data_IF_141592734816
#
_entry.id   IF_141592734816
#
_cell.length_a   1.000
_cell.length_b   1.000
_cell.length_c   1.000
_cell.angle_alpha   90.00
_cell.angle_beta   90.00
_cell.angle_gamma   90.00
#
_symmetry.space_group_name_H-M   'P 1'
#
loop_
_entity.id
_entity.type
_entity.pdbx_description
1 polymer ?
#
# COMPACT_ATOMS: atom_id res chain seq x y z
N UNK A 1 -35.79 56.41 52.19
CA UNK A 1 -35.05 54.94 52.10
C UNK A 1 -35.45 54.62 53.19
N UNK A 2 -36.49 54.41 53.76
CA UNK A 2 -36.90 53.96 55.20
C UNK A 2 -37.87 52.92 54.56
N UNK A 3 -38.70 53.09 53.51
CA UNK A 3 -39.74 52.28 52.86
C UNK A 3 -39.29 50.79 52.23
N UNK A 4 -38.09 50.85 51.96
CA UNK A 4 -37.53 49.92 51.44
C UNK A 4 -36.63 48.54 52.71
N UNK A 5 -36.69 48.92 53.48
CA UNK A 5 -35.70 48.48 54.98
C UNK A 5 -36.95 47.81 55.93
N UNK A 6 -37.89 48.47 55.49
CA UNK A 6 -39.15 47.95 56.33
C UNK A 6 -39.77 46.53 55.40
N UNK A 7 -39.42 46.47 54.09
CA UNK A 7 -40.49 45.88 53.71
C UNK A 7 -39.20 44.61 53.51
N UNK A 8 -37.91 44.59 53.59
CA UNK A 8 -36.69 43.77 53.59
C UNK A 8 -37.08 43.13 55.13
N UNK A 9 -37.44 44.16 56.05
CA UNK A 9 -37.49 43.34 57.39
C UNK A 9 -38.13 42.18 57.56
N UNK A 10 -40.06 42.22 57.26
CA UNK A 10 -40.75 41.19 57.35
C UNK A 10 -40.59 40.56 56.62
N UNK A 11 -40.24 40.33 55.52
CA UNK A 11 -39.94 39.32 54.58
C UNK A 11 -38.39 39.12 54.47
N UNK A 12 -37.81 38.67 55.52
CA UNK A 12 -36.09 38.55 55.26
C UNK A 12 -35.91 37.50 55.32
N UNK A 13 -37.05 36.38 55.88
CA UNK A 13 -36.91 34.84 55.45
C UNK A 13 -37.26 34.18 54.01
N UNK A 14 -38.06 34.75 52.81
CA UNK A 14 -38.42 34.75 51.65
C UNK A 14 -37.49 35.19 50.68
N UNK A 15 -36.83 36.41 51.68
CA UNK A 15 -35.67 36.53 50.74
C UNK A 15 -34.06 35.58 50.79
N UNK A 16 -34.08 34.95 51.65
CA UNK A 16 -32.96 33.55 51.68
C UNK A 16 -33.47 32.73 51.08
N UNK A 17 -35.05 32.31 51.44
CA UNK A 17 -35.19 30.92 50.10
C UNK A 17 -35.24 31.37 48.77
N UNK A 18 -35.40 32.51 48.47
CA UNK A 18 -35.20 33.31 46.85
C UNK A 18 -33.59 33.36 46.41
N UNK A 19 -32.84 33.63 47.33
CA UNK A 19 -31.72 33.70 46.97
C UNK A 19 -30.87 32.23 46.76
N UNK A 20 -31.27 31.32 47.91
CA UNK A 20 -31.08 30.00 47.99
C UNK A 20 -31.36 29.01 46.62
N UNK A 21 -32.95 29.33 46.33
CA UNK A 21 -33.41 28.98 44.83
C UNK A 21 -32.85 29.36 43.77
N UNK A 22 -32.39 30.58 43.48
CA UNK A 22 -31.45 31.11 42.88
C UNK A 22 -30.32 30.98 42.35
N UNK A 23 -29.95 30.67 43.34
CA UNK A 23 -28.27 30.33 43.52
C UNK A 23 -28.20 28.78 43.18
N UNK A 24 -29.26 27.95 43.72
CA UNK A 24 -29.13 26.51 43.03
C UNK A 24 -29.45 26.29 42.10
N UNK A 25 -30.14 27.06 40.92
CA UNK A 25 -30.58 26.92 40.02
C UNK A 25 -29.22 27.74 39.07
N UNK A 26 -28.91 28.25 39.58
CA UNK A 26 -27.72 29.04 38.43
C UNK A 26 -26.29 27.72 38.65
N UNK A 27 -26.10 27.00 39.72
CA UNK A 27 -25.00 26.22 39.92
C UNK A 27 -25.64 25.01 38.68
N UNK A 28 -26.79 24.34 39.17
CA UNK A 28 -27.05 23.42 38.21
C UNK A 28 -27.24 23.40 36.87
N UNK A 29 -27.73 24.75 36.26
CA UNK A 29 -27.39 25.08 34.87
C UNK A 29 -26.08 25.23 34.19
N UNK A 30 -25.24 25.81 35.13
CA UNK A 30 -23.73 25.75 34.98
C UNK A 30 -23.11 24.07 34.84
N UNK A 31 -23.49 23.64 35.83
CA UNK A 31 -23.01 22.20 35.67
C UNK A 31 -23.94 21.36 34.67
N UNK A 32 -25.01 21.40 34.50
CA UNK A 32 -25.76 20.97 33.00
C UNK A 32 -25.00 21.25 32.13
N UNK A 33 -24.89 22.85 31.46
CA UNK A 33 -24.49 23.63 30.66
C UNK A 33 -22.12 22.85 30.29
N UNK A 34 -21.43 22.87 31.47
CA UNK A 34 -20.45 22.35 31.13
C UNK A 34 -20.49 20.87 30.87
N UNK A 35 -21.31 20.30 31.75
CA UNK A 35 -21.53 18.42 31.20
C UNK A 35 -21.71 18.03 29.78
N UNK A 36 -23.03 19.32 29.31
CA UNK A 36 -23.20 18.77 27.63
C UNK A 36 -21.89 19.11 26.67
N UNK A 37 -21.17 20.48 27.26
CA UNK A 37 -20.16 20.90 26.23
C UNK A 37 -19.00 19.54 26.28
N UNK A 38 -18.52 18.98 27.13
CA UNK A 38 -17.46 17.83 27.45
C UNK A 38 -17.88 17.07 26.82
N UNK A 39 -19.40 16.13 26.84
CA UNK A 39 -19.69 15.31 25.88
C UNK A 39 -19.93 14.93 24.71
N UNK A 40 -20.27 16.36 24.27
CA UNK A 40 -20.61 16.72 22.95
C UNK A 40 -18.96 16.28 22.19
N UNK A 41 -17.99 17.23 22.88
CA UNK A 41 -16.35 17.23 22.41
C UNK A 41 -16.03 15.95 22.27
N UNK A 42 -16.25 15.44 23.28
CA UNK A 42 -15.40 13.65 22.85
C UNK A 42 -16.02 12.90 21.96
N UNK A 43 -17.73 13.02 21.88
CA UNK A 43 -18.31 12.26 20.87
C UNK A 43 -18.14 12.85 19.44
N UNK A 44 -17.89 14.35 19.59
CA UNK A 44 -17.56 14.29 17.90
C UNK A 44 -15.58 13.95 17.76
N UNK A 45 -15.10 14.35 18.34
CA UNK A 45 -13.61 13.86 18.41
C UNK A 45 -13.62 12.70 18.07
N UNK A 46 -14.35 11.56 18.99
CA UNK A 46 -14.17 10.10 18.48
C UNK A 46 -14.84 9.92 17.37
N UNK A 47 -16.38 10.39 16.50
CA UNK A 47 -16.47 9.85 15.55
C UNK A 47 -15.86 10.68 14.02
N UNK A 48 -14.87 11.77 14.37
CA UNK A 48 -13.96 12.26 13.36
C UNK A 48 -12.76 11.56 13.34
N UNK A 49 -12.39 10.99 14.88
CA UNK A 49 -11.48 10.23 14.60
C UNK A 49 -11.48 8.80 14.08
N UNK A 50 -12.76 8.18 14.44
CA UNK A 50 -13.13 7.20 13.44
C UNK A 50 -13.70 7.24 11.65
N UNK A 51 -14.43 8.54 11.47
CA UNK A 51 -14.61 8.84 9.93
C UNK A 51 -13.31 8.91 9.68
N UNK A 52 -12.06 9.59 10.16
CA UNK A 52 -10.78 9.81 9.77
C UNK A 52 -9.96 8.70 9.07
N UNK A 53 -9.92 7.41 10.46
CA UNK A 53 -9.29 6.38 9.76
C UNK A 53 -10.48 5.57 8.45
N UNK A 54 -11.41 5.60 8.58
CA UNK A 54 -12.51 4.97 7.54
C UNK A 54 -11.97 5.75 5.83
N UNK A 55 -11.80 7.08 6.00
CA UNK A 55 -11.37 8.13 4.58
C UNK A 55 -9.80 7.80 4.52
N UNK A 56 -8.91 7.51 5.11
CA UNK A 56 -7.87 7.31 5.25
C UNK A 56 -7.53 5.64 4.53
N UNK A 57 -8.17 4.78 4.96
CA UNK A 57 -8.75 3.66 4.16
C UNK A 57 -9.15 3.86 2.44
N UNK A 58 -9.85 4.29 2.36
CA UNK A 58 -10.09 5.07 1.23
C UNK A 58 -9.08 5.56 0.10
N UNK A 59 -8.49 6.24 1.10
CA UNK A 59 -7.65 7.00 -0.03
C UNK A 59 -6.13 6.17 0.08
N UNK A 60 -5.72 5.17 1.01
CA UNK A 60 -5.16 4.49 0.39
C UNK A 60 -5.51 3.80 -0.50
N UNK A 61 -6.56 2.74 -0.57
CA UNK A 61 -6.88 2.02 -2.03
C UNK A 61 -6.60 3.23 -3.24
N UNK A 62 -6.91 4.93 -3.12
CA UNK A 62 -6.84 5.09 -4.37
C UNK A 62 -5.30 5.75 -4.62
N UNK A 63 -4.85 5.68 -3.26
CA UNK A 63 -3.21 6.14 -3.85
C UNK A 63 -2.78 4.77 -4.46
N UNK A 64 -2.54 3.50 -3.86
CA UNK A 64 -2.31 2.16 -4.53
C UNK A 64 -2.57 2.26 -6.29
N UNK A 65 -3.79 2.35 -6.58
CA UNK A 65 -4.42 2.39 -8.07
C UNK A 65 -2.99 3.98 -8.33
N UNK A 66 -2.62 5.02 -7.80
CA UNK A 66 -2.26 6.01 -8.73
C UNK A 66 -1.12 5.53 -8.70
N UNK A 67 -0.40 4.84 -7.55
CA UNK A 67 1.22 4.39 -7.77
C UNK A 67 1.19 3.33 -8.98
N UNK A 68 0.50 2.39 -8.60
CA UNK A 68 0.59 1.56 -9.78
C UNK A 68 0.31 2.05 -11.10
N UNK A 69 -0.22 2.94 -11.72
CA UNK A 69 -0.33 3.64 -13.09
C UNK A 69 0.83 4.15 -13.25
N UNK A 70 1.06 4.93 -12.29
CA UNK A 70 2.46 5.68 -12.51
C UNK A 70 3.50 4.87 -13.05
N UNK A 71 3.95 3.60 -12.27
CA UNK A 71 4.45 2.53 -12.50
C UNK A 71 4.63 1.81 -13.52
N UNK A 72 3.54 1.34 -14.13
CA UNK A 72 2.77 0.43 -15.04
C UNK A 72 3.69 0.72 -16.58
N UNK A 73 3.72 2.15 -16.69
CA UNK A 73 4.63 2.45 -18.28
C UNK A 73 5.90 1.89 -17.97
N UNK A 74 6.57 2.28 -16.94
CA UNK A 74 8.19 1.56 -16.66
C UNK A 74 8.28 0.72 -16.73
N UNK A 75 7.18 -0.36 -16.47
CA UNK A 75 7.64 -1.71 -16.73
C UNK A 75 7.23 -2.20 -17.99
N UNK A 76 6.03 -1.77 -18.27
CA UNK A 76 5.46 -2.25 -19.73
C UNK A 76 6.42 -1.77 -20.48
N UNK A 77 7.21 -0.72 -21.13
CA UNK A 77 7.99 0.27 -21.79
C UNK A 77 9.02 -1.18 -21.83
N UNK A 78 10.16 -1.55 -20.46
CA UNK A 78 10.85 -2.16 -20.00
C UNK A 78 10.64 -3.82 -21.05
N UNK A 79 9.70 -4.21 -20.50
CA UNK A 79 9.09 -5.55 -21.30
C UNK A 79 8.78 -5.93 -22.75
N UNK A 80 8.21 -4.59 -23.24
CA UNK A 80 8.22 -4.92 -24.41
C UNK A 80 9.22 -4.19 -25.36
N UNK A 81 9.88 -3.74 -24.84
CA UNK A 81 11.74 -3.40 -25.50
C UNK A 81 12.18 -4.71 -25.52
N UNK A 82 12.19 -5.72 -24.43
CA UNK A 82 12.72 -6.42 -23.78
C UNK A 82 12.29 -8.10 -24.51
N UNK A 83 11.35 -8.60 -24.66
CA UNK A 83 10.86 -8.98 -25.66
C UNK A 83 9.93 -8.25 -26.58
N UNK A 84 10.55 -8.13 -27.96
CA UNK A 84 10.14 -7.56 -29.08
C UNK A 84 9.42 -8.35 -30.14
N UNK A 85 8.49 -8.42 -30.08
CA UNK A 85 7.70 -9.14 -31.01
C UNK A 85 7.36 -8.45 -32.48
N UNK A 86 7.35 -7.10 -32.29
CA UNK A 86 7.35 -6.62 -33.49
C UNK A 86 8.47 -6.62 -34.48
N UNK A 87 9.95 -6.65 -33.82
CA UNK A 87 11.25 -6.50 -34.39
C UNK A 87 10.81 -7.84 -35.05
N UNK A 88 10.95 -9.20 -34.47
CA UNK A 88 10.71 -10.50 -35.03
C UNK A 88 9.72 -10.47 -36.38
N UNK A 89 8.72 -9.80 -36.30
CA UNK A 89 7.33 -9.92 -36.99
C UNK A 89 7.63 -9.31 -38.28
N UNK A 90 8.28 -7.92 -38.13
CA UNK A 90 9.05 -7.13 -39.31
C UNK A 90 10.07 -7.61 -39.80
N UNK A 91 10.76 -8.33 -39.28
CA UNK A 91 12.34 -9.14 -39.58
C UNK A 91 11.65 -10.76 -40.76
N UNK A 92 10.62 -11.52 -40.17
CA UNK A 92 9.55 -12.53 -40.68
C UNK A 92 9.59 -11.75 -42.64
N UNK A 93 8.91 -10.96 -42.20
CA UNK A 93 8.09 -9.85 -43.36
C UNK A 93 8.76 -9.73 -44.66
N UNK A 94 10.70 -9.68 -43.75
CA UNK A 94 11.44 -9.32 -45.01
C UNK A 94 11.70 -10.78 -45.92
N UNK A 95 11.52 -10.28 -47.42
CA UNK A 95 11.44 -11.74 -48.02
C UNK A 95 12.97 -12.65 -48.40
N UNK A 96 13.74 -11.95 -47.81
CA UNK A 96 15.20 -12.42 -48.17
C UNK A 96 16.11 -13.67 -47.97
N UNK A 97 15.05 -14.29 -46.33
CA UNK A 97 15.68 -14.87 -45.56
C UNK A 97 15.38 -16.81 -45.91
N UNK A 98 15.80 -16.70 -45.92
CA UNK A 98 16.02 -18.74 -45.99
C UNK A 98 15.50 -19.38 -45.25
N UNK A 99 14.82 -20.69 -46.03
CA UNK A 99 13.41 -21.19 -45.29
C UNK A 99 13.70 -22.32 -43.79
N UNK A 100 15.32 -22.21 -43.94
CA UNK A 100 15.70 -22.96 -42.45
C UNK A 100 15.24 -21.12 -40.57
N UNK A 101 15.76 -20.38 -41.40
CA UNK A 101 15.86 -19.09 -40.16
C UNK A 101 14.69 -19.13 -40.41
N UNK A 102 13.86 -18.52 -41.18
CA UNK A 102 12.36 -18.60 -41.49
C UNK A 102 11.52 -19.53 -40.01
N UNK A 103 12.22 -20.81 -39.98
CA UNK A 103 11.31 -21.62 -39.15
C UNK A 103 12.04 -21.51 -37.96
N UNK A 104 13.55 -21.14 -37.98
CA UNK A 104 13.99 -20.86 -36.61
C UNK A 104 12.92 -19.52 -36.06
N UNK A 105 13.40 -18.55 -36.73
CA UNK A 105 12.09 -17.65 -36.06
C UNK A 105 10.89 -17.44 -35.89
N UNK A 106 10.16 -18.44 -36.47
CA UNK A 106 8.84 -18.73 -35.96
C UNK A 106 9.02 -19.10 -34.52
N UNK A 107 10.29 -20.22 -34.46
CA UNK A 107 10.05 -20.63 -32.90
C UNK A 107 10.37 -19.95 -32.16
N UNK A 108 11.02 -18.89 -32.20
CA UNK A 108 11.45 -17.81 -31.46
C UNK A 108 10.22 -16.53 -31.54
N UNK A 109 9.66 -16.86 -32.33
CA UNK A 109 8.48 -15.81 -32.01
C UNK A 109 7.03 -16.56 -31.08
N UNK A 110 6.87 -17.26 -31.24
CA UNK A 110 5.89 -18.40 -30.58
C UNK A 110 6.35 -18.21 -28.80
N UNK A 111 7.79 -18.70 -29.24
CA UNK A 111 8.41 -18.79 -27.33
C UNK A 111 8.29 -17.16 -26.82
N UNK A 112 8.45 -16.14 -27.71
CA UNK A 112 8.31 -14.70 -27.11
C UNK A 112 7.01 -14.27 -26.50
N UNK A 113 6.65 -14.46 -27.66
CA UNK A 113 4.75 -14.20 -27.60
C UNK A 113 4.57 -14.71 -26.63
N UNK A 114 4.01 -15.99 -26.17
CA UNK A 114 3.93 -16.77 -25.01
C UNK A 114 4.43 -15.83 -23.85
N UNK A 115 5.92 -16.00 -23.41
CA UNK A 115 6.63 -15.01 -22.75
C UNK A 115 6.00 -13.52 -22.31
N UNK A 116 6.06 -12.93 -23.52
CA UNK A 116 5.45 -11.82 -23.02
C UNK A 116 3.99 -11.65 -22.81
N UNK A 117 3.06 -12.37 -23.39
CA UNK A 117 2.00 -12.52 -22.76
C UNK A 117 1.59 -12.77 -21.05
N UNK A 118 2.49 -13.74 -21.18
CA UNK A 118 2.21 -14.38 -19.27
C UNK A 118 3.55 -13.26 -18.04
N UNK A 119 4.46 -13.10 -18.81
CA UNK A 119 5.09 -11.48 -17.95
C UNK A 119 4.58 -10.99 -17.48
N UNK A 120 3.55 -10.25 -18.90
CA UNK A 120 2.55 -9.20 -18.41
C UNK A 120 1.80 -9.28 -17.31
N UNK A 121 0.99 -10.86 -17.17
CA UNK A 121 0.17 -10.77 -16.40
C UNK A 121 0.99 -11.09 -14.71
N UNK A 122 1.81 -11.55 -15.02
CA UNK A 122 2.70 -12.10 -13.36
C UNK A 122 3.40 -10.49 -13.24
N UNK A 123 3.94 -9.80 -13.92
CA UNK A 123 4.61 -8.11 -13.56
C UNK A 123 3.78 -7.28 -13.32
N UNK A 124 2.27 -7.50 -13.55
CA UNK A 124 0.97 -6.37 -13.14
C UNK A 124 0.53 -6.72 -12.06
N UNK A 125 0.49 -8.37 -12.05
CA UNK A 125 -0.42 -9.09 -10.83
C UNK A 125 1.27 -8.27 -9.54
N UNK A 126 2.22 -8.91 -9.67
CA UNK A 126 3.39 -8.89 -8.33
C UNK A 126 3.43 -7.17 -8.24
N UNK A 127 3.19 -6.01 -9.23
CA UNK A 127 3.50 -5.26 -9.24
C UNK A 127 2.33 -4.70 -7.92
N UNK A 128 0.83 -4.73 -8.33
CA UNK A 128 -0.31 -4.68 -7.77
C UNK A 128 -0.27 -4.80 -6.22
N UNK A 129 -0.04 -6.48 -5.85
CA UNK A 129 0.31 -7.00 -4.46
C UNK A 129 1.31 -6.55 -3.97
N UNK A 130 2.61 -5.89 -4.43
CA UNK A 130 3.75 -5.17 -4.09
C UNK A 130 3.32 -4.00 -3.59
N UNK A 131 2.65 -3.19 -4.31
CA UNK A 131 2.48 -1.87 -3.82
C UNK A 131 1.40 -1.80 -2.54
N UNK A 132 0.69 -2.59 -2.88
CA UNK A 132 -0.87 -3.11 -2.03
C UNK A 132 -0.03 -3.25 -1.26
N UNK A 133 0.67 -3.86 -0.36
CA UNK A 133 1.37 -4.41 0.89
C UNK A 133 2.18 -3.37 1.33
N UNK A 134 2.75 -2.75 0.59
CA UNK A 134 3.76 -1.11 1.13
C UNK A 134 2.84 0.00 1.56
N UNK A 135 1.38 -0.14 1.17
CA UNK A 135 0.79 0.65 1.36
C UNK A 135 0.06 0.42 2.73
N UNK A 136 -0.51 -0.95 2.54
CA UNK A 136 -1.55 -1.21 3.71
C UNK A 136 -0.51 -1.32 4.86
N UNK A 137 0.81 -1.68 4.50
CA UNK A 137 1.54 -1.96 5.90
C UNK A 137 2.07 0.10 6.58
N UNK A 138 2.04 0.84 5.50
CA UNK A 138 2.31 2.31 5.78
C UNK A 138 0.82 2.93 7.09
N UNK A 139 -0.29 2.18 5.74
CA UNK A 139 -1.59 2.75 6.69
C UNK A 139 -1.89 2.55 7.92
N UNK A 140 -1.70 1.05 8.16
CA UNK A 140 -1.45 0.36 9.61
C UNK A 140 -0.75 1.02 10.50
N UNK A 141 0.15 1.89 9.94
CA UNK A 141 1.36 2.57 10.76
C UNK A 141 0.53 3.77 11.41
N UNK A 142 0.07 4.28 10.18
CA UNK A 142 -0.60 5.82 10.30
C UNK A 142 -1.84 5.75 10.99
N UNK A 143 -2.49 4.17 11.11
CA UNK A 143 -3.63 3.62 11.89
C UNK A 143 -3.53 3.86 13.28
N UNK A 144 -2.34 2.69 13.38
CA UNK A 144 -1.44 2.97 15.14
C UNK A 144 -1.23 4.42 15.67
N UNK A 145 -0.91 4.93 14.79
CA UNK A 145 -0.13 6.62 15.48
C UNK A 145 -1.83 7.20 15.95
N UNK A 146 -3.22 6.98 15.05
CA UNK A 146 -4.21 7.68 15.33
C UNK A 146 -4.68 7.11 16.25
N UNK A 147 -4.88 5.78 16.37
CA UNK A 147 -5.59 4.79 17.73
C UNK A 147 -4.78 5.57 18.96
N UNK A 148 -2.93 5.65 18.96
CA UNK A 148 -2.47 6.02 20.32
C UNK A 148 -3.39 7.44 20.83
N UNK A 149 -3.23 8.36 19.77
CA UNK A 149 -4.00 9.74 19.83
C UNK A 149 -5.37 9.92 20.68
N UNK A 150 -6.26 8.85 20.06
CA UNK A 150 -7.64 8.93 20.53
C UNK A 150 -7.17 8.26 22.24
N UNK A 151 -6.59 6.89 22.14
CA UNK A 151 -5.96 6.77 23.82
C UNK A 151 -5.89 7.52 24.61
N UNK A 152 -4.66 8.80 23.81
CA UNK A 152 -4.26 9.57 24.80
C UNK A 152 -5.20 10.46 25.59
N UNK A 153 -5.90 11.16 24.20
CA UNK A 153 -7.72 11.75 24.69
C UNK A 153 -8.15 11.54 25.32
N UNK A 154 -8.48 9.90 25.83
CA UNK A 154 -9.22 9.97 26.58
C UNK A 154 -8.63 9.39 28.21
N UNK A 155 -7.31 9.89 28.53
CA UNK A 155 -6.25 9.28 29.61
C UNK A 155 -5.96 10.83 30.16
N UNK A 156 -6.50 11.29 31.32
CA UNK A 156 -6.50 12.63 31.39
C UNK A 156 -4.90 12.70 32.29
N UNK A 157 -4.08 11.91 32.29
CA UNK A 157 -3.22 11.98 33.27
C UNK A 157 -1.54 11.87 32.32
N UNK A 158 -1.43 12.49 30.99
CA UNK A 158 -0.87 12.39 30.08
C UNK A 158 -0.81 13.49 30.00
N UNK A 159 0.26 13.98 30.01
CA UNK A 159 1.20 15.90 29.75
C UNK A 159 1.29 15.83 28.43
N UNK A 160 0.26 16.65 27.86
CA UNK A 160 0.16 17.59 26.60
C UNK A 160 1.34 17.93 25.44
N UNK A 161 2.58 17.44 26.75
CA UNK A 161 3.64 18.31 25.65
C UNK A 161 4.76 17.57 25.44
N UNK A 162 4.48 16.24 25.84
CA UNK A 162 5.26 15.01 25.05
C UNK A 162 4.66 14.88 23.82
N UNK A 163 5.48 15.47 22.56
CA UNK A 163 5.17 15.54 21.06
C UNK A 163 5.19 14.46 20.58
N UNK A 164 3.84 13.91 20.22
CA UNK A 164 3.50 12.57 19.89
C UNK A 164 3.99 11.86 18.45
N UNK A 165 5.36 11.72 19.10
CA UNK A 165 6.66 11.17 17.95
C UNK A 165 5.66 10.09 16.99
N UNK A 166 5.56 10.42 15.66
CA UNK A 166 5.10 9.67 14.56
C UNK A 166 5.80 8.22 14.17
N UNK A 167 5.27 7.14 14.35
CA UNK A 167 5.47 5.33 14.83
C UNK A 167 6.66 5.02 13.51
N UNK A 168 5.98 6.09 12.62
CA UNK A 168 7.29 6.08 11.54
C UNK A 168 7.52 7.52 11.26
N UNK A 169 8.99 7.75 10.42
CA UNK A 169 9.55 9.20 10.16
C UNK A 169 8.68 9.20 8.93
N UNK A 170 8.56 10.46 7.84
CA UNK A 170 8.74 10.36 6.77
C UNK A 170 9.53 9.86 6.12
N UNK A 171 10.53 10.34 6.27
CA UNK A 171 12.17 9.96 5.46
C UNK A 171 12.18 8.22 5.98
N UNK A 172 11.54 7.89 6.54
CA UNK A 172 12.11 6.11 6.70
C UNK A 172 10.76 5.68 5.70
N UNK A 173 9.52 6.59 6.09
CA UNK A 173 8.46 6.01 4.60
C UNK A 173 9.08 6.14 3.24
N UNK A 174 9.50 6.67 2.68
CA UNK A 174 10.21 7.02 1.52
C UNK A 174 11.26 6.09 1.34
N UNK A 175 12.21 5.79 2.37
CA UNK A 175 13.00 4.99 2.53
C UNK A 175 12.50 3.25 1.87
N UNK A 176 11.59 3.07 2.87
CA UNK A 176 10.88 1.61 2.64
C UNK A 176 9.99 1.88 0.99
N UNK A 177 9.56 2.89 0.84
CA UNK A 177 8.76 2.71 -0.97
C UNK A 177 9.98 2.73 -1.98
N UNK A 178 10.99 3.32 -1.37
CA UNK A 178 11.85 3.35 -2.01
C UNK A 178 12.19 1.82 -2.93
N UNK A 179 12.09 0.74 -1.66
CA UNK A 179 12.96 -0.32 -2.11
C UNK A 179 11.90 -1.25 -3.61
N UNK A 180 10.62 -0.88 -3.81
CA UNK A 180 10.19 -0.88 -4.99
C UNK A 180 11.13 -0.49 -6.40
N UNK A 181 12.16 0.42 -6.22
CA UNK A 181 13.31 0.17 -6.87
C UNK A 181 13.45 -0.75 -7.85
N UNK A 182 14.01 -1.86 -6.56
CA UNK A 182 14.42 -2.90 -7.00
C UNK A 182 13.76 -3.89 -8.29
N UNK A 183 11.97 -4.23 -7.71
CA UNK A 183 12.09 -4.81 -8.66
C UNK A 183 11.30 -3.63 -10.12
N UNK A 184 11.71 -2.81 -10.10
CA UNK A 184 11.49 -2.25 -11.07
C UNK A 184 12.56 -1.93 -12.26
N UNK A 185 13.80 -2.20 -11.82
CA UNK A 185 15.03 -2.10 -12.57
C UNK A 185 15.49 -4.11 -12.36
N UNK A 186 15.72 -4.51 -11.73
CA UNK A 186 16.78 -6.00 -11.43
C UNK A 186 15.45 -6.62 -11.72
N UNK A 187 14.48 -6.92 -10.72
CA UNK A 187 13.46 -8.43 -10.08
C UNK A 187 12.89 -8.38 -11.78
N UNK A 188 12.09 -7.40 -12.50
CA UNK A 188 11.26 -7.83 -13.28
C UNK A 188 12.19 -8.65 -14.91
N UNK A 189 13.58 -8.57 -14.60
CA UNK A 189 14.71 -8.59 -16.10
C UNK A 189 14.43 -10.65 -15.37
N UNK A 190 15.04 -10.87 -14.87
CA UNK A 190 14.77 -12.07 -13.72
C UNK A 190 13.84 -13.04 -13.73
N UNK A 191 12.51 -12.53 -13.25
CA UNK A 191 11.66 -13.09 -13.33
C UNK A 191 11.13 -13.60 -15.17
N UNK A 192 11.28 -12.57 -15.63
CA UNK A 192 10.67 -12.79 -17.29
C UNK A 192 11.84 -13.72 -17.83
N UNK A 193 13.24 -13.56 -17.46
CA UNK A 193 14.35 -14.51 -17.60
C UNK A 193 13.53 -16.33 -17.90
N UNK A 194 13.35 -16.36 -16.36
CA UNK A 194 13.32 -17.45 -15.64
C UNK A 194 11.74 -17.90 -16.73
N UNK A 195 10.87 -16.98 -16.77
CA UNK A 195 9.29 -17.44 -17.70
C UNK A 195 9.97 -17.83 -18.64
N UNK A 196 10.88 -17.32 -19.20
CA UNK A 196 11.04 -17.62 -20.81
C UNK A 196 11.67 -18.77 -20.98
N UNK A 197 12.31 -18.92 -19.89
CA UNK A 197 12.81 -20.38 -19.89
C UNK A 197 11.94 -21.54 -20.11
N UNK A 198 10.48 -21.43 -19.05
CA UNK A 198 9.74 -22.22 -18.42
C UNK A 198 8.84 -22.44 -19.93
N UNK A 199 8.75 -21.10 -20.16
CA UNK A 199 7.53 -21.12 -21.52
C UNK A 199 8.53 -22.00 -23.01
N UNK A 200 10.11 -21.74 -22.87
CA UNK A 200 10.50 -22.88 -23.93
C UNK A 200 10.39 -24.38 -23.94
N UNK A 201 10.73 -24.44 -22.26
CA UNK A 201 10.49 -26.17 -21.89
C UNK A 201 9.39 -26.52 -22.20
N UNK A 202 8.13 -26.00 -22.07
CA UNK A 202 7.24 -26.43 -21.86
C UNK A 202 6.56 -26.39 -23.59
N UNK A 203 6.58 -25.02 -24.60
CA UNK A 203 6.22 -24.96 -25.73
C UNK A 203 7.28 -25.54 -26.56
N UNK A 204 8.53 -26.16 -26.32
CA UNK A 204 9.54 -27.24 -27.70
C UNK A 204 8.62 -28.11 -28.48
N UNK A 205 7.30 -29.24 -27.67
CA UNK A 205 6.71 -30.12 -28.53
C UNK A 205 5.80 -29.37 -29.10
N UNK A 206 5.35 -28.47 -28.86
CA UNK A 206 4.67 -27.78 -30.15
C UNK A 206 5.11 -27.72 -31.32
N UNK A 207 4.44 -28.47 -32.10
CA UNK A 207 4.52 -27.86 -33.57
C UNK A 207 4.23 -26.62 -34.29
N UNK A 208 4.93 -25.70 -35.19
CA UNK A 208 3.87 -24.59 -35.85
C UNK A 208 2.65 -24.83 -36.51
N UNK A 209 2.86 -26.01 -37.20
CA UNK A 209 2.15 -26.23 -37.92
C UNK A 209 0.52 -27.41 -37.41
N UNK A 210 0.89 -27.40 -35.62
CA UNK A 210 -0.53 -27.91 -35.25
C UNK A 210 -1.77 -27.44 -35.11
N UNK A 211 -2.83 -27.65 -35.52
CA UNK A 211 -4.01 -26.76 -35.29
C UNK A 211 -4.17 -27.07 -34.14
N UNK A 212 -4.47 -26.05 -33.21
CA UNK A 212 -4.32 -26.54 -31.48
C UNK A 212 -5.72 -26.18 -31.07
N UNK A 213 -6.82 -26.97 -30.73
CA UNK A 213 -8.15 -26.66 -29.95
C UNK A 213 -7.70 -25.75 -28.72
N UNK A 214 -8.80 -25.33 -28.44
CA UNK A 214 -8.78 -23.88 -27.45
C UNK A 214 -8.35 -24.83 -26.26
N UNK A 215 -8.96 -25.86 -25.63
CA UNK A 215 -8.78 -26.79 -25.36
C UNK A 215 -7.52 -27.08 -24.80
N UNK A 216 -6.49 -27.51 -25.43
CA UNK A 216 -5.36 -27.75 -25.47
C UNK A 216 -4.55 -26.34 -25.11
N UNK A 217 -4.65 -25.27 -25.78
CA UNK A 217 -3.82 -24.51 -25.23
C UNK A 217 -4.29 -23.45 -24.02
N UNK A 218 -5.19 -23.89 -23.38
CA UNK A 218 -5.73 -23.74 -21.88
C UNK A 218 -4.66 -25.37 -21.33
N UNK A 219 -4.68 -26.23 -21.56
CA UNK A 219 -3.62 -27.19 -20.61
C UNK A 219 -1.99 -26.56 -21.16
N UNK A 220 -1.58 -25.89 -22.14
CA UNK A 220 -0.34 -25.80 -21.99
C UNK A 220 -0.26 -24.79 -21.22
N UNK A 221 -0.86 -23.69 -21.27
CA UNK A 221 -1.50 -22.66 -20.09
C UNK A 221 -0.89 -22.94 -19.12
N UNK A 222 -1.83 -24.10 -18.57
CA UNK A 222 -1.96 -24.39 -17.08
C UNK A 222 -0.48 -24.58 -16.67
N UNK A 223 -0.03 -25.81 -18.22
CA UNK A 223 1.47 -26.49 -17.28
C UNK A 223 2.37 -25.34 -17.27
N UNK A 224 2.81 -24.32 -17.73
CA UNK A 224 3.43 -23.32 -18.35
C UNK A 224 2.89 -22.72 -16.43
N UNK A 225 2.02 -22.68 -16.12
CA UNK A 225 1.71 -21.61 -14.93
C UNK A 225 2.31 -22.84 -13.65
N UNK A 226 1.92 -23.87 -13.80
CA UNK A 226 2.38 -24.85 -12.71
C UNK A 226 3.87 -25.10 -12.43
N UNK A 227 4.71 -24.69 -13.53
CA UNK A 227 6.44 -24.37 -13.73
C UNK A 227 6.92 -23.09 -13.05
N UNK A 228 5.91 -22.47 -13.23
CA UNK A 228 6.41 -20.83 -12.68
C UNK A 228 6.20 -20.59 -11.01
N UNK A 229 4.77 -20.96 -10.99
CA UNK A 229 4.11 -20.82 -9.62
C UNK A 229 4.81 -22.00 -8.35
N UNK A 230 5.47 -22.38 -8.74
CA UNK A 230 6.81 -23.06 -7.57
C UNK A 230 7.57 -22.63 -7.39
N UNK A 231 8.44 -21.15 -7.96
CA UNK A 231 8.97 -20.14 -7.68
C UNK A 231 8.10 -19.22 -6.77
N UNK A 232 10.11 -19.26 -5.54
CA UNK A 232 9.67 -18.10 -4.12
C UNK A 232 9.43 -16.66 -5.09
N UNK A 233 8.45 -15.88 -5.10
CA UNK A 233 8.30 -14.94 -5.85
C UNK A 233 8.80 -13.43 -5.46
N UNK A 234 9.46 -13.84 -3.85
CA UNK A 234 9.94 -12.40 -2.79
C UNK A 234 11.14 -12.48 -3.40
N UNK A 235 11.73 -13.01 -4.08
CA UNK A 235 13.21 -12.61 -4.74
C UNK A 235 13.28 -11.83 -5.70
N UNK A 236 12.05 -11.85 -6.43
CA UNK A 236 12.05 -10.86 -7.43
C UNK A 236 11.23 -9.36 -7.12
N UNK A 237 10.90 -9.54 -6.03
CA UNK A 237 10.39 -8.17 -5.39
C UNK A 237 11.13 -7.83 -4.47
N UNK A 238 11.70 -8.29 -4.01
CA UNK A 238 13.17 -7.29 -2.57
C UNK A 238 14.23 -8.22 -2.84
N UNK A 239 15.26 -7.37 -2.59
CA UNK A 239 16.51 -8.05 -2.46
C UNK A 239 16.69 -9.53 -1.64
N UNK A 240 17.89 -10.27 -1.84
CA UNK A 240 18.36 -10.89 -0.84
C UNK A 240 18.81 -10.17 0.83
N UNK A 241 18.57 -10.53 1.94
CA UNK A 241 18.36 -10.25 3.20
C UNK A 241 20.15 -9.85 2.93
N UNK A 242 20.23 -8.69 3.72
CA UNK A 242 21.74 -7.64 3.73
C UNK A 242 22.40 -7.05 2.58
N UNK A 243 21.37 -7.27 1.39
CA UNK A 243 21.90 -6.00 0.32
C UNK A 243 20.71 -4.92 -0.24
N UNK A 244 20.22 -4.38 0.96
CA UNK A 244 18.88 -3.46 0.82
C UNK A 244 19.94 -1.83 1.30
N UNK A 245 20.87 -2.02 1.82
CA UNK A 245 21.80 -0.79 1.57
C UNK A 245 22.15 -0.39 0.39
N UNK A 246 22.32 -1.74 -0.46
CA UNK A 246 22.79 -1.52 -1.93
C UNK A 246 22.20 -0.96 -2.73
N UNK A 247 20.79 -1.01 -2.71
CA UNK A 247 19.48 -0.80 -3.15
C UNK A 247 19.55 0.79 -2.86
N UNK A 248 19.28 1.15 -1.21
CA UNK A 248 18.55 2.51 -0.83
C UNK A 248 19.77 3.39 -1.91
N UNK A 249 21.50 2.91 -1.60
CA UNK A 249 22.22 3.49 -2.29
C UNK A 249 21.90 4.14 -4.08
N UNK A 250 21.33 3.12 -4.72
CA UNK A 250 21.47 3.06 -5.64
C UNK A 250 20.01 3.61 -6.18
N UNK A 251 19.22 3.82 -5.36
CA UNK A 251 17.86 4.68 -5.51
C UNK A 251 18.22 6.34 -4.82
N UNK A 252 19.23 6.57 -4.43
CA UNK A 252 19.68 7.52 -4.16
C UNK A 252 19.99 8.10 -3.01
N UNK A 253 19.12 7.21 -1.67
CA UNK A 253 19.49 7.56 -0.56
C UNK A 253 20.83 6.54 0.38
N UNK A 254 21.28 8.06 0.74
CA UNK A 254 23.31 7.42 1.09
C UNK A 254 22.88 7.44 2.47
N UNK A 255 22.13 7.43 3.53
CA UNK A 255 21.53 7.41 4.87
C UNK A 255 20.38 7.01 5.15
N UNK A 256 19.87 6.30 5.94
CA UNK A 256 18.98 4.95 6.46
C UNK A 256 18.76 5.85 7.68
N UNK A 257 17.34 6.55 8.11
CA UNK A 257 16.74 7.43 9.18
C UNK A 257 16.74 6.40 10.47
N UNK A 258 16.17 5.22 10.43
CA UNK A 258 15.93 4.49 11.07
C UNK A 258 15.86 2.89 10.89
N UNK A 259 17.00 2.37 10.44
CA UNK A 259 17.73 1.08 10.08
C UNK A 259 16.83 -0.34 10.32
N UNK A 260 16.44 -0.15 11.98
CA UNK A 260 15.76 -1.67 12.42
C UNK A 260 13.87 -1.13 11.99
N UNK A 261 13.60 0.01 12.34
CA UNK A 261 12.15 0.33 11.68
C UNK A 261 12.00 -0.04 10.44
N UNK A 262 12.60 0.03 9.47
CA UNK A 262 13.43 -0.43 8.15
C UNK A 262 12.95 -1.41 7.89
N UNK A 263 14.18 -1.98 8.20
CA UNK A 263 14.07 -3.67 8.71
C UNK A 263 12.89 -4.54 8.68
N UNK A 264 12.27 -3.99 10.09
CA UNK A 264 11.14 -5.02 10.89
C UNK A 264 9.79 -4.54 9.56
N UNK A 265 10.27 -3.36 8.82
CA UNK A 265 9.04 -3.26 7.63
C UNK A 265 9.24 -4.18 5.91
N UNK A 266 10.66 -4.46 6.30
CA UNK A 266 10.98 -4.89 5.23
C UNK A 266 10.85 -6.70 5.10
N UNK A 267 11.08 -7.33 6.25
CA UNK A 267 11.22 -8.03 7.03
C UNK A 267 9.63 -8.93 6.92
N UNK A 268 8.33 -7.96 7.32
CA UNK A 268 7.07 -7.88 7.30
C UNK A 268 6.86 -8.04 6.51
N UNK A 269 6.85 -7.32 5.01
CA UNK A 269 6.61 -7.17 3.87
C UNK A 269 7.01 -8.88 2.93
N UNK A 270 8.25 -9.61 3.15
CA UNK A 270 8.56 -11.34 2.93
C UNK A 270 7.82 -11.94 3.93
N UNK A 271 7.03 -11.70 4.95
CA UNK A 271 6.48 -12.76 5.64
C UNK A 271 4.98 -12.39 4.82
N UNK A 272 4.32 -11.42 4.37
CA UNK A 272 3.70 -11.04 3.42
C UNK A 272 3.12 -11.74 2.19
N UNK A 273 4.16 -11.68 1.73
CA UNK A 273 4.90 -12.38 0.36
C UNK A 273 4.97 -13.90 0.19
N UNK A 274 5.51 -14.53 1.24
CA UNK A 274 5.50 -16.00 1.22
C UNK A 274 4.78 -16.82 2.04
N UNK A 275 3.83 -16.11 2.80
CA UNK A 275 2.69 -16.66 3.31
C UNK A 275 1.23 -16.20 2.66
#
# INVERSE_FOLDING_TARGET
MDFLTGVIENNAGKFKTLGVLIGSGYLLQKYAKSQWTTWIQEKELKESATSNIKRRFEQNLQDCYFVIQSLLPSISDNLLQYLNVELLTTQLKQRDESKSKKKEMWQELKVITFSRTLSSVYLVGLLTMFTNIQLSLLGRLVYVDSCHRITKLNDESIDPDEKTTRYISEITEREYLSTSWYFLKVGWKELVDIITEKVKQETSDLALTQVVAYEDLISVVAKIRESIETIDFAQFLMPKEGKENEILEQSGITSVSDPKKLQELLDETRDFVQG
#
